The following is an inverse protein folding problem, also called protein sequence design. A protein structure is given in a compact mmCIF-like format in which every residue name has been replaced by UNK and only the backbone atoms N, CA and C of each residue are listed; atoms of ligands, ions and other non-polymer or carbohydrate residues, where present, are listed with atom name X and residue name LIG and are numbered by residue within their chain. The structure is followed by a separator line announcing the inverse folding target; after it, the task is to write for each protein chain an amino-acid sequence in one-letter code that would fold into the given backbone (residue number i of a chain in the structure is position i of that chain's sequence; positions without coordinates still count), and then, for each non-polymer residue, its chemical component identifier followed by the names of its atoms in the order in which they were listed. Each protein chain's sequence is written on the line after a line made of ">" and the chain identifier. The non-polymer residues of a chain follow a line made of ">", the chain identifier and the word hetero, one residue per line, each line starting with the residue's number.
data_IF_445447689767
#
_entry.id   IF_445447689767
#
_cell.length_a   1.000
_cell.length_b   1.000
_cell.length_c   1.000
_cell.angle_alpha   90.00
_cell.angle_beta   90.00
_cell.angle_gamma   90.00
#
_symmetry.space_group_name_H-M   'P 1'
#
loop_
_entity.id
_entity.type
_entity.pdbx_description
1 polymer ?
#
# COMPACT_ATOMS: atom_id res chain seq x y z
N UNK A 1 11.18 10.05 5.69
CA UNK A 1 10.02 11.35 6.40
C UNK A 1 10.92 11.45 8.03
N UNK A 2 11.91 12.15 8.51
CA UNK A 2 12.18 12.37 9.69
C UNK A 2 10.57 13.08 10.50
N UNK A 3 11.00 12.82 11.44
CA UNK A 3 10.31 13.27 12.96
C UNK A 3 10.24 14.92 12.77
N UNK A 4 11.30 15.41 12.91
CA UNK A 4 11.84 17.07 12.66
C UNK A 4 10.64 17.55 11.34
N UNK A 5 10.07 16.93 10.71
CA UNK A 5 9.24 17.44 9.65
C UNK A 5 7.84 17.65 10.41
N UNK A 6 7.26 19.06 10.67
CA UNK A 6 6.14 19.59 11.12
C UNK A 6 4.80 18.89 10.44
N UNK A 7 4.95 18.20 9.41
CA UNK A 7 4.18 17.80 8.47
C UNK A 7 3.76 16.00 9.20
N UNK A 8 4.86 15.29 9.82
CA UNK A 8 4.38 14.21 10.25
C UNK A 8 3.63 14.17 11.28
N UNK A 9 3.63 15.29 12.25
CA UNK A 9 2.80 15.45 13.24
C UNK A 9 0.95 15.57 12.87
N UNK A 10 1.15 16.55 11.52
CA UNK A 10 -0.05 16.66 10.94
C UNK A 10 -0.88 15.46 10.10
N UNK A 11 0.60 14.71 9.50
CA UNK A 11 -0.10 13.58 9.46
C UNK A 11 -0.82 12.54 10.24
N UNK A 12 -0.32 12.07 11.05
CA UNK A 12 -1.00 11.16 12.33
C UNK A 12 -2.25 12.14 12.66
N UNK A 13 -2.30 13.27 12.77
CA UNK A 13 -3.58 13.86 12.93
C UNK A 13 -4.55 13.97 11.94
N UNK A 14 -4.15 13.45 10.74
CA UNK A 14 -5.13 13.24 9.33
C UNK A 14 -5.59 11.57 9.24
N UNK A 15 -5.05 10.80 9.84
CA UNK A 15 -5.96 9.29 10.05
C UNK A 15 -7.21 9.56 11.43
N UNK A 16 -8.35 9.91 10.87
CA UNK A 16 -9.45 9.97 11.65
C UNK A 16 -9.85 8.85 12.77
N UNK A 17 -9.93 9.78 13.67
CA UNK A 17 -10.80 9.32 14.99
C UNK A 17 -9.36 8.55 15.95
N UNK A 18 -8.65 7.67 15.46
CA UNK A 18 -7.32 6.95 16.07
C UNK A 18 -6.33 7.93 16.72
N UNK A 19 -5.92 8.69 16.33
CA UNK A 19 -4.58 9.80 17.01
C UNK A 19 -5.08 10.88 17.92
N UNK A 20 -6.22 11.88 17.73
CA UNK A 20 -6.89 12.74 18.16
C UNK A 20 -7.60 11.92 19.88
N UNK A 21 -8.21 10.40 19.54
CA UNK A 21 -8.72 9.96 20.64
C UNK A 21 -7.57 9.97 21.65
N UNK A 22 -6.53 9.02 20.99
CA UNK A 22 -5.30 8.45 21.65
C UNK A 22 -5.21 9.66 22.32
N UNK A 23 -4.32 10.94 22.07
CA UNK A 23 -4.36 12.26 22.36
C UNK A 23 -4.68 12.93 23.63
N UNK A 24 -6.36 13.08 23.11
CA UNK A 24 -7.18 13.60 23.76
C UNK A 24 -8.27 12.76 24.87
N UNK A 25 -8.35 11.35 24.29
CA UNK A 25 -8.79 10.25 25.39
C UNK A 25 -8.41 9.99 26.56
N UNK A 26 -6.84 10.83 26.73
CA UNK A 26 -6.39 10.64 28.00
C UNK A 26 -5.38 9.04 28.27
N UNK A 27 -5.53 8.68 26.52
CA UNK A 27 -4.97 7.26 26.35
C UNK A 27 -3.25 6.64 26.77
N UNK A 28 -2.83 7.54 26.79
CA UNK A 28 -1.15 8.17 26.61
C UNK A 28 -0.72 8.41 28.46
N UNK A 29 -2.11 8.75 28.96
CA UNK A 29 -1.98 9.12 30.37
C UNK A 29 -1.70 8.17 31.69
N UNK A 30 -0.80 7.92 32.37
CA UNK A 30 -0.40 6.78 33.53
C UNK A 30 -1.40 6.11 34.34
N UNK A 31 -2.49 6.68 34.10
CA UNK A 31 -3.72 5.95 34.81
C UNK A 31 -4.37 5.08 34.01
N UNK A 32 -4.10 4.96 32.69
CA UNK A 32 -4.85 4.42 31.67
C UNK A 32 -4.10 2.63 31.21
N UNK A 33 -2.70 3.40 31.26
CA UNK A 33 -1.83 2.27 31.52
C UNK A 33 -1.52 1.43 32.87
N UNK A 34 -2.29 1.71 33.60
CA UNK A 34 -2.17 1.34 34.86
C UNK A 34 -3.37 0.25 35.34
N UNK A 35 -4.29 0.32 34.06
CA UNK A 35 -5.85 -0.56 34.75
C UNK A 35 -5.60 -1.93 34.16
N UNK A 36 -6.38 -2.69 34.19
CA UNK A 36 -6.76 -3.89 33.91
C UNK A 36 -6.60 -4.80 32.51
N UNK A 37 -6.92 -3.67 31.55
CA UNK A 37 -6.99 -3.22 29.98
C UNK A 37 -5.29 -3.15 29.84
N UNK A 38 -4.35 -3.67 30.79
CA UNK A 38 -2.87 -3.11 30.69
C UNK A 38 -2.35 -3.91 28.99
N UNK A 39 -2.95 -4.87 28.46
CA UNK A 39 -2.25 -5.46 27.44
C UNK A 39 -2.78 -5.18 26.15
N UNK A 40 -4.32 -4.44 25.95
CA UNK A 40 -4.47 -3.91 24.57
C UNK A 40 -3.88 -2.29 24.97
N UNK A 41 -3.73 -1.36 25.79
CA UNK A 41 -2.83 -0.23 25.96
C UNK A 41 -1.83 -0.38 25.58
N UNK A 42 -0.58 -0.98 26.28
CA UNK A 42 0.81 -1.78 25.76
C UNK A 42 0.45 -2.22 24.61
N UNK A 43 0.07 -2.90 24.10
CA UNK A 43 -0.16 -3.04 22.52
C UNK A 43 -0.23 -1.82 21.76
N UNK A 44 -0.90 -0.66 21.61
CA UNK A 44 -1.35 0.30 21.13
C UNK A 44 0.01 1.48 21.57
N UNK A 45 0.38 1.60 22.45
CA UNK A 45 1.58 2.44 22.59
C UNK A 45 2.91 1.82 21.62
N UNK A 46 2.97 0.44 21.35
CA UNK A 46 4.23 -0.42 21.17
C UNK A 46 4.22 -0.12 19.32
N UNK A 47 2.56 -0.14 18.99
CA UNK A 47 2.49 0.14 17.75
C UNK A 47 2.67 1.22 17.12
N UNK A 48 2.18 2.68 17.95
CA UNK A 48 2.81 3.66 17.81
C UNK A 48 4.28 3.91 17.73
N UNK A 49 5.49 3.60 18.58
CA UNK A 49 6.62 3.63 18.39
C UNK A 49 6.89 2.49 17.52
N UNK A 50 6.93 1.67 17.35
CA UNK A 50 6.86 0.84 16.25
C UNK A 50 6.65 1.24 14.43
N UNK A 51 5.94 2.19 14.52
CA UNK A 51 5.37 3.43 13.71
C UNK A 51 6.50 4.49 13.38
N UNK A 52 6.63 5.12 14.27
CA UNK A 52 7.64 6.11 14.35
C UNK A 52 8.70 5.62 13.91
N UNK A 53 9.27 4.61 14.93
CA UNK A 53 10.57 3.95 14.68
C UNK A 53 11.18 3.70 13.36
N UNK A 54 9.98 2.79 12.07
CA UNK A 54 10.22 2.79 11.05
C UNK A 54 10.31 4.43 10.26
N UNK A 55 9.43 5.17 10.29
CA UNK A 55 9.56 6.52 10.06
C UNK A 55 10.79 7.17 10.06
N UNK A 56 11.47 6.84 11.01
CA UNK A 56 12.30 7.88 11.53
C UNK A 56 14.21 7.12 10.87
N UNK A 57 13.94 6.06 10.47
CA UNK A 57 15.50 5.29 10.17
C UNK A 57 15.41 5.75 8.78
N UNK A 58 16.86 5.42 7.86
CA UNK A 58 17.10 5.66 6.63
C UNK A 58 16.19 4.52 5.99
N UNK A 59 15.83 4.75 4.64
CA UNK A 59 15.27 3.63 3.93
C UNK A 59 15.89 2.49 3.96
N UNK A 60 17.25 2.09 3.62
CA UNK A 60 18.13 1.21 4.04
C UNK A 60 18.14 0.40 4.91
N UNK A 61 17.96 0.84 6.08
CA UNK A 61 18.15 0.70 7.48
C UNK A 61 16.54 0.20 7.85
N UNK A 62 15.22 0.77 7.13
CA UNK A 62 13.85 0.25 7.60
C UNK A 62 13.88 -1.69 6.80
N UNK A 63 14.22 -1.46 5.35
CA UNK A 63 14.65 -2.74 4.62
C UNK A 63 15.30 -3.29 5.41
N UNK A 64 16.65 -3.33 6.05
CA UNK A 64 17.16 -4.51 7.00
C UNK A 64 16.50 -4.92 8.28
N UNK A 65 16.00 -3.72 8.59
CA UNK A 65 14.94 -4.02 10.47
C UNK A 65 13.20 -4.89 9.33
N UNK A 66 12.99 -4.70 8.28
CA UNK A 66 11.80 -5.67 7.77
C UNK A 66 12.61 -7.36 7.63
N UNK A 67 13.85 -7.28 6.93
CA UNK A 67 14.23 -8.30 6.72
C UNK A 67 14.55 -9.20 8.15
N UNK A 68 15.33 -8.70 9.22
CA UNK A 68 15.43 -9.34 10.39
C UNK A 68 14.35 -9.77 10.79
N UNK A 69 12.87 -8.60 11.03
CA UNK A 69 11.69 -9.06 11.49
C UNK A 69 11.21 -10.17 11.06
N UNK A 70 11.13 -10.83 9.41
CA UNK A 70 10.90 -11.82 9.16
C UNK A 70 11.86 -13.40 9.81
N UNK A 71 12.15 -12.96 9.87
CA UNK A 71 13.67 -13.66 10.63
C UNK A 71 13.36 -13.71 12.08
N UNK A 72 12.22 -13.21 12.71
CA UNK A 72 11.78 -13.58 13.55
C UNK A 72 12.64 -12.54 14.56
N UNK A 73 13.66 -11.68 14.27
CA UNK A 73 14.42 -10.53 15.59
C UNK A 73 13.60 -9.86 16.41
N UNK A 74 12.43 -9.42 15.64
CA UNK A 74 11.86 -8.44 16.76
C UNK A 74 10.15 -8.71 17.30
N UNK A 75 10.28 -10.07 17.23
CA UNK A 75 8.87 -10.46 17.51
C UNK A 75 8.94 -10.20 19.22
N UNK A 76 9.85 -9.86 19.65
CA UNK A 76 9.45 -10.26 21.31
C UNK A 76 9.70 -9.26 22.31
N UNK A 77 10.35 -7.88 21.19
CA UNK A 77 11.07 -7.16 21.55
C UNK A 77 10.43 -5.37 20.96
N UNK A 78 9.73 -5.52 19.75
CA UNK A 78 9.26 -4.82 19.14
C UNK A 78 10.43 -4.03 18.28
N UNK A 79 9.46 -2.85 17.13
CA UNK A 79 10.64 -2.28 16.40
C UNK A 79 12.30 -1.60 17.20
N UNK A 80 11.74 -1.40 18.31
CA UNK A 80 12.45 -0.07 18.83
C UNK A 80 13.27 -0.49 20.04
N UNK A 81 13.01 -1.60 20.17
CA UNK A 81 13.76 -2.38 21.84
C UNK A 81 15.22 -2.92 20.64
N UNK A 82 14.37 -4.12 19.76
CA UNK A 82 15.54 -4.94 19.59
C UNK A 82 17.08 -5.46 19.25
N UNK A 83 17.14 -5.71 19.97
CA UNK A 83 18.50 -6.19 19.60
C UNK A 83 19.05 -7.10 17.75
N UNK A 84 19.07 -6.75 17.54
CA UNK A 84 19.57 -7.07 15.98
C UNK A 84 20.12 -8.63 15.82
N UNK A 85 19.92 -9.28 15.96
CA UNK A 85 20.36 -11.07 16.01
C UNK A 85 21.05 -11.06 14.79
N UNK A 86 22.32 -11.82 14.96
CA UNK A 86 22.70 -12.44 13.67
C UNK A 86 21.82 -13.19 12.91
N UNK A 87 21.75 -12.82 11.73
CA UNK A 87 20.31 -13.22 10.52
C UNK A 87 20.82 -15.00 10.34
N UNK A 88 19.84 -15.88 10.78
CA UNK A 88 19.90 -16.80 10.36
C UNK A 88 20.00 -17.27 8.92
N UNK A 89 21.36 -17.81 8.54
CA UNK A 89 21.32 -18.58 7.09
C UNK A 89 20.08 -19.61 7.41
N UNK A 90 19.24 -18.94 5.77
CA UNK A 90 18.46 -19.40 5.26
C UNK A 90 17.33 -18.62 4.92
N UNK A 91 16.58 -18.85 4.14
CA UNK A 91 15.19 -18.60 3.35
C UNK A 91 14.23 -18.35 4.74
N UNK A 92 13.52 -17.39 3.65
CA UNK A 92 12.05 -17.00 5.00
C UNK A 92 11.19 -18.31 4.99
N UNK A 93 10.87 -19.06 6.10
CA UNK A 93 10.18 -20.35 5.84
C UNK A 93 8.30 -19.71 6.16
N UNK A 94 7.48 -19.85 4.92
CA UNK A 94 6.15 -19.35 5.42
C UNK A 94 4.94 -20.43 4.61
N UNK A 95 4.20 -21.55 5.37
CA UNK A 95 3.46 -22.19 4.98
C UNK A 95 4.30 -23.73 4.44
N UNK A 96 5.53 -24.23 5.10
CA UNK A 96 5.94 -25.01 4.91
C UNK A 96 6.84 -24.97 3.51
N UNK A 97 6.78 -23.54 2.65
CA UNK A 97 8.08 -23.47 2.00
C UNK A 97 9.12 -22.66 2.50
N UNK A 98 9.82 -22.63 1.90
CA UNK A 98 11.13 -21.86 2.11
C UNK A 98 11.22 -21.15 0.66
N UNK A 99 11.50 -19.71 1.32
CA UNK A 99 11.35 -18.56 0.07
C UNK A 99 12.99 -17.75 0.21
N UNK A 100 14.07 -18.28 -0.70
CA UNK A 100 15.19 -17.75 -0.41
C UNK A 100 14.86 -16.41 -0.82
N UNK A 101 14.53 -15.46 -1.38
CA UNK A 101 13.84 -13.91 -1.95
C UNK A 101 12.76 -13.49 -1.73
N UNK A 102 12.45 -12.71 -0.60
CA UNK A 102 10.96 -11.44 -1.38
C UNK A 102 10.96 -10.54 -1.91
N UNK A 103 9.76 -10.30 -3.13
CA UNK A 103 10.22 -9.39 -3.62
C UNK A 103 9.52 -7.92 -3.00
N UNK A 104 9.60 -7.07 -2.69
CA UNK A 104 9.05 -5.84 -2.09
C UNK A 104 8.45 -4.90 -3.58
N UNK A 105 7.11 -4.97 -3.42
CA UNK A 105 6.46 -3.39 -4.06
C UNK A 105 6.73 -2.29 -3.62
N UNK A 106 7.76 -1.75 -3.87
CA UNK A 106 7.83 -0.35 -2.01
C UNK A 106 6.63 0.48 -3.26
N UNK A 107 6.27 1.27 -2.96
CA UNK A 107 4.80 2.49 -2.93
C UNK A 107 5.76 3.75 -2.88
N UNK A 108 6.26 4.50 -3.75
CA UNK A 108 6.33 5.92 -3.86
C UNK A 108 5.62 6.52 -3.73
N UNK A 109 4.99 7.59 -2.83
CA UNK A 109 3.97 8.06 -2.75
C UNK A 109 4.40 9.92 -3.23
N UNK A 110 4.15 10.69 -4.39
CA UNK A 110 4.55 12.07 -4.37
C UNK A 110 3.25 12.96 -3.47
N UNK A 111 3.81 13.63 -2.89
CA UNK A 111 3.66 14.46 -1.89
C UNK A 111 3.43 15.80 -2.45
N UNK A 112 3.90 16.44 -3.29
CA UNK A 112 4.03 17.49 -3.68
C UNK A 112 2.46 18.25 -4.00
N UNK A 113 2.39 19.20 -3.66
CA UNK A 113 1.08 20.30 -3.92
C UNK A 113 1.30 21.50 -4.51
N UNK A 114 0.07 21.88 -4.89
CA UNK A 114 0.23 23.03 -5.40
C UNK A 114 0.04 24.32 -4.20
N UNK A 115 0.70 25.30 -3.86
CA UNK A 115 0.18 26.34 -2.67
C UNK A 115 -0.95 27.18 -3.09
N UNK A 116 -1.93 27.06 -3.79
CA UNK A 116 -3.06 28.29 -3.79
C UNK A 116 -4.43 27.52 -3.52
N UNK A 117 -4.43 26.74 -3.04
CA UNK A 117 -5.85 25.93 -3.29
C UNK A 117 -5.97 25.04 -1.56
N UNK A 118 -5.15 24.94 -0.55
CA UNK A 118 -5.35 24.17 0.31
C UNK A 118 -4.42 24.24 1.83
N UNK A 119 -4.60 25.84 2.42
CA UNK A 119 -4.67 26.28 3.61
C UNK A 119 -4.91 25.92 4.29
N UNK A 120 -6.44 24.79 4.49
CA UNK A 120 -6.95 23.96 5.45
C UNK A 120 -6.67 23.06 5.92
N UNK A 121 -5.67 22.02 5.29
CA UNK A 121 -5.35 20.78 4.76
C UNK A 121 -3.19 20.51 5.84
N UNK A 122 -3.76 19.21 6.77
CA UNK A 122 -2.68 18.90 7.54
C UNK A 122 -1.87 18.77 7.18
N UNK A 123 -0.89 19.58 6.04
CA UNK A 123 0.60 19.56 5.89
C UNK A 123 1.11 20.90 5.18
N UNK A 124 2.23 20.85 5.59
CA UNK A 124 3.10 22.17 5.39
C UNK A 124 3.52 21.81 3.80
N UNK A 125 3.80 22.66 2.91
CA UNK A 125 4.33 22.38 1.52
C UNK A 125 5.62 21.24 1.59
N UNK A 126 5.48 20.58 0.70
CA UNK A 126 6.83 20.03 -0.44
C UNK A 126 6.86 20.93 -1.46
N UNK A 127 8.58 21.17 -2.07
CA UNK A 127 8.69 21.50 -2.83
C UNK A 127 8.22 20.71 -4.76
N UNK A 128 7.36 21.55 -4.87
CA UNK A 128 7.15 20.28 -6.75
C UNK A 128 7.77 19.10 -6.82
N UNK A 129 9.21 19.58 -6.81
CA UNK A 129 10.46 18.25 -7.64
C UNK A 129 11.00 17.44 -6.72
N UNK A 130 10.14 17.46 -5.75
CA UNK A 130 10.38 16.48 -4.36
C UNK A 130 10.80 14.89 -4.84
N UNK A 131 9.63 14.39 -5.99
CA UNK A 131 9.26 13.22 -5.94
C UNK A 131 10.68 12.99 -6.66
N UNK A 132 11.25 13.96 -7.75
CA UNK A 132 12.47 12.82 -7.78
C UNK A 132 13.34 12.59 -6.89
N UNK A 133 13.57 13.58 -5.88
CA UNK A 133 14.71 13.27 -4.32
C UNK A 133 14.65 11.97 -4.12
N UNK A 134 12.96 11.77 -3.51
CA UNK A 134 12.51 10.36 -2.96
C UNK A 134 12.71 9.61 -4.07
N UNK A 135 12.67 8.85 -5.15
CA UNK A 135 13.04 8.78 -6.30
C UNK A 135 14.70 7.81 -5.95
N UNK A 136 15.52 9.30 -5.85
CA UNK A 136 17.04 8.54 -5.85
C UNK A 136 17.21 8.21 -4.89
N UNK A 137 16.80 8.83 -3.51
CA UNK A 137 16.75 8.61 -2.17
C UNK A 137 16.61 6.61 -2.29
N UNK A 138 15.53 6.66 -3.09
CA UNK A 138 14.99 5.13 -3.09
C UNK A 138 15.84 3.96 -3.82
N UNK A 139 16.61 4.69 -4.68
CA UNK A 139 17.66 3.80 -5.58
C UNK A 139 18.75 3.47 -4.81
N UNK A 140 19.17 4.96 -4.12
CA UNK A 140 20.29 4.88 -3.25
C UNK A 140 20.60 3.84 -2.19
N UNK A 141 19.33 3.87 -1.33
CA UNK A 141 19.05 2.68 -0.28
C UNK A 141 18.96 1.14 -1.07
N UNK A 142 18.16 1.04 -2.30
CA UNK A 142 17.91 -0.24 -2.89
C UNK A 142 19.51 -0.69 -2.82
N UNK A 143 20.61 -0.08 -3.82
CA UNK A 143 21.77 0.28 -3.71
C UNK A 143 22.61 -0.30 -2.72
N UNK A 144 22.31 0.32 -1.44
CA UNK A 144 23.03 0.42 -0.15
C UNK A 144 22.73 -1.18 1.01
N UNK A 145 21.17 -1.25 0.55
CA UNK A 145 21.21 -2.96 0.87
C UNK A 145 21.50 -3.75 0.60
N UNK A 146 21.59 -3.93 -0.71
CA UNK A 146 22.31 -4.93 -1.30
C UNK A 146 23.71 -5.05 -1.26
N UNK A 147 24.63 -4.03 -0.96
CA UNK A 147 25.73 -4.14 -0.83
C UNK A 147 26.01 -4.22 0.42
N UNK A 148 25.22 -3.92 1.51
CA UNK A 148 25.85 -4.51 3.03
C UNK A 148 25.21 -5.48 2.94
N UNK A 149 24.48 -6.03 2.89
CA UNK A 149 23.37 -7.58 2.68
C UNK A 149 23.42 -8.49 1.55
N UNK A 150 24.21 -9.02 0.97
CA UNK A 150 24.59 -9.50 -0.47
C UNK A 150 23.55 -10.83 -0.15
N UNK A 151 23.38 -11.10 1.04
CA UNK A 151 22.64 -12.52 1.38
C UNK A 151 21.24 -11.96 1.75
N UNK A 152 21.12 -10.49 2.13
CA UNK A 152 19.83 -10.29 2.43
C UNK A 152 18.63 -11.04 1.44
N UNK A 153 17.59 -10.68 2.37
CA UNK A 153 15.87 -11.61 1.62
C UNK A 153 15.56 -10.80 0.45
N UNK A 154 15.34 -9.49 0.57
CA UNK A 154 14.25 -8.99 -0.21
C UNK A 154 15.28 -8.19 -1.66
N UNK A 155 14.17 -9.00 -3.09
CA UNK A 155 14.23 -8.27 -3.93
C UNK A 155 13.23 -7.08 -4.51
N UNK A 156 13.75 -5.73 -4.93
CA UNK A 156 12.44 -4.83 -4.80
C UNK A 156 12.05 -4.20 -5.97
N UNK A 157 10.72 -4.11 -6.30
CA UNK A 157 10.53 -3.62 -7.33
C UNK A 157 9.30 -2.46 -7.07
N UNK A 158 10.19 -1.00 -7.07
CA UNK A 158 9.74 0.22 -6.82
C UNK A 158 8.67 0.13 -7.88
N UNK A 159 7.32 0.89 -7.43
CA UNK A 159 6.89 2.18 -8.02
C UNK A 159 6.94 3.57 -8.01
N UNK A 160 6.98 4.25 -8.81
CA UNK A 160 7.38 5.75 -8.80
C UNK A 160 6.15 5.94 -8.32
N UNK A 161 5.57 7.12 -7.59
CA UNK A 161 4.87 8.21 -7.59
C UNK A 161 4.13 9.33 -8.57
N UNK A 162 3.09 9.11 -9.17
CA UNK A 162 2.52 10.51 -10.13
C UNK A 162 1.65 11.05 -9.30
N UNK A 163 1.75 12.64 -9.25
CA UNK A 163 0.35 13.56 -8.87
C UNK A 163 0.16 14.32 -9.78
N UNK A 164 -0.57 14.21 -11.28
CA UNK A 164 -0.75 14.54 -12.27
C UNK A 164 -1.59 15.70 -11.98
N UNK A 165 -2.26 16.14 -10.95
CA UNK A 165 -2.63 17.10 -9.84
C UNK A 165 -1.95 18.23 -10.36
N UNK A 166 -0.54 18.29 -9.65
CA UNK A 166 0.27 19.57 -9.36
C UNK A 166 1.52 19.59 -10.53
N UNK A 167 1.20 18.21 -11.45
CA UNK A 167 2.77 18.08 -12.23
C UNK A 167 2.23 18.80 -13.31
N UNK A 168 2.83 19.15 -14.40
CA UNK A 168 2.73 19.18 -15.72
C UNK A 168 2.96 18.43 -16.67
N UNK A 169 2.32 18.12 -17.72
CA UNK A 169 2.13 17.29 -18.85
C UNK A 169 3.82 16.82 -19.20
N UNK A 170 4.50 17.95 -19.39
CA UNK A 170 5.88 17.58 -19.51
C UNK A 170 6.92 16.81 -18.14
N UNK A 171 6.64 17.53 -16.87
CA UNK A 171 7.15 17.00 -16.18
C UNK A 171 6.86 15.67 -15.89
N UNK A 172 5.53 14.79 -15.98
CA UNK A 172 5.18 13.87 -15.67
C UNK A 172 5.92 12.97 -17.03
N UNK A 173 6.18 12.88 -18.20
CA UNK A 173 6.06 12.73 -19.13
C UNK A 173 7.83 12.45 -19.00
N UNK A 174 9.03 13.18 -18.39
CA UNK A 174 10.28 13.15 -18.13
C UNK A 174 10.64 11.77 -16.80
N UNK A 175 9.56 12.15 -15.54
CA UNK A 175 9.59 11.27 -14.66
C UNK A 175 9.52 9.87 -15.18
N UNK A 176 8.59 9.98 -16.32
CA UNK A 176 7.91 8.17 -16.32
C UNK A 176 9.56 7.91 -17.46
N UNK A 177 10.28 8.06 -18.30
CA UNK A 177 11.07 8.20 -19.42
C UNK A 177 12.40 8.33 -18.16
N UNK A 178 12.50 8.60 -17.53
CA UNK A 178 13.65 8.38 -16.56
C UNK A 178 13.82 7.26 -15.76
N UNK A 179 12.91 7.18 -14.77
CA UNK A 179 12.55 5.98 -13.70
C UNK A 179 12.08 4.69 -14.07
N UNK A 180 11.17 4.56 -14.99
CA UNK A 180 10.38 3.57 -15.09
C UNK A 180 11.03 2.70 -16.25
N UNK A 181 11.20 1.26 -15.82
CA UNK A 181 11.73 0.49 -16.81
C UNK A 181 10.68 -0.14 -17.70
N UNK A 182 11.03 0.06 -19.02
CA UNK A 182 10.06 -0.48 -19.75
C UNK A 182 10.40 -1.59 -20.75
N UNK A 183 11.71 -1.95 -20.39
CA UNK A 183 12.16 -2.94 -21.12
C UNK A 183 12.29 -4.38 -20.40
N UNK A 184 11.92 -4.00 -19.02
CA UNK A 184 11.73 -5.40 -18.06
C UNK A 184 12.51 -6.39 -17.59
N UNK A 185 13.04 -6.91 -19.28
CA UNK A 185 13.72 -8.70 -19.11
C UNK A 185 15.05 -8.19 -19.12
N UNK A 186 15.76 -7.15 -19.27
CA UNK A 186 17.04 -7.20 -19.36
C UNK A 186 17.36 -6.18 -18.27
N UNK A 187 18.67 -6.31 -17.38
CA UNK A 187 19.63 -5.31 -16.62
C UNK A 187 19.00 -3.61 -17.06
N UNK A 188 18.27 -3.15 -16.65
CA UNK A 188 18.69 -1.76 -17.06
C UNK A 188 19.76 -0.87 -17.23
N UNK A 189 20.54 -0.79 -18.71
CA UNK A 189 21.49 0.14 -19.14
C UNK A 189 21.73 1.59 -17.98
N UNK A 190 20.88 2.08 -17.46
CA UNK A 190 20.41 3.21 -16.80
C UNK A 190 19.96 2.98 -15.13
N UNK A 191 20.95 2.72 -14.16
CA UNK A 191 20.49 2.24 -12.64
C UNK A 191 19.46 2.99 -11.80
N UNK A 192 18.71 4.08 -12.78
CA UNK A 192 18.09 4.98 -12.40
C UNK A 192 16.72 4.20 -13.02
N UNK A 193 16.59 3.74 -13.93
CA UNK A 193 15.21 3.04 -14.78
C UNK A 193 15.18 1.45 -14.06
N UNK A 194 14.58 2.13 -12.41
CA UNK A 194 14.83 0.80 -12.09
C UNK A 194 13.15 0.12 -11.72
N UNK A 195 12.12 1.21 -11.64
CA UNK A 195 10.59 1.23 -11.27
C UNK A 195 9.83 0.45 -12.14
N UNK A 196 9.37 -0.99 -11.40
CA UNK A 196 8.65 -1.48 -12.26
C UNK A 196 6.96 -1.23 -12.17
N UNK A 197 6.77 0.05 -11.68
CA UNK A 197 5.11 0.30 -12.10
C UNK A 197 4.84 1.92 -11.65
N UNK A 198 3.72 2.06 -11.25
CA UNK A 198 3.34 3.32 -10.75
C UNK A 198 2.46 3.80 -9.51
N UNK A 199 2.55 4.39 -8.92
CA UNK A 199 1.93 4.90 -7.77
C UNK A 199 1.19 5.96 -7.75
N UNK A 200 -0.45 5.61 -7.90
CA UNK A 200 -1.37 6.84 -7.80
C UNK A 200 -1.65 7.25 -6.38
N UNK A 201 -1.94 8.29 -5.93
CA UNK A 201 -2.82 8.49 -4.61
C UNK A 201 -3.80 9.66 -4.53
N UNK A 202 -4.84 9.59 -5.34
CA UNK A 202 -6.31 10.12 -5.25
C UNK A 202 -6.26 10.91 -3.98
N UNK A 203 -6.72 10.15 -2.98
CA UNK A 203 -6.53 11.26 -1.57
C UNK A 203 -5.81 12.97 -1.96
N UNK A 204 -4.71 12.74 -2.58
CA UNK A 204 -4.27 14.40 -2.50
C UNK A 204 -3.77 15.46 -2.99
N UNK A 205 -5.42 14.53 -4.30
CA UNK A 205 -6.32 15.59 -5.24
C UNK A 205 -5.95 15.07 -6.57
N UNK A 206 -5.07 14.26 -6.94
CA UNK A 206 -5.51 13.65 -8.23
C UNK A 206 -6.79 13.45 -8.39
N UNK A 207 -7.73 13.05 -9.41
CA UNK A 207 -8.65 13.42 -9.57
C UNK A 207 -8.73 12.20 -11.35
N UNK A 208 -8.90 10.66 -10.83
CA UNK A 208 -8.66 9.97 -12.02
C UNK A 208 -9.18 10.22 -13.67
N UNK A 209 -10.66 11.09 -13.46
CA UNK A 209 -11.27 10.94 -14.83
C UNK A 209 -11.85 12.83 -14.53
N UNK A 210 -11.03 13.81 -15.18
CA UNK A 210 -11.58 15.09 -14.93
C UNK A 210 -12.17 15.96 -15.75
N UNK A 211 -13.07 15.54 -16.29
CA UNK A 211 -14.28 15.58 -17.18
C UNK A 211 -14.52 17.37 -17.29
N UNK A 212 -14.10 17.88 -16.12
CA UNK A 212 -14.46 19.27 -16.18
C UNK A 212 -13.32 20.19 -16.10
N UNK A 213 -11.77 19.55 -16.57
CA UNK A 213 -10.66 19.99 -17.05
C UNK A 213 -9.65 19.41 -17.90
N UNK A 214 -10.10 19.62 -19.29
CA UNK A 214 -8.82 19.41 -20.56
C UNK A 214 -7.61 19.51 -19.96
N UNK A 215 -6.93 19.93 -19.63
CA UNK A 215 -5.58 19.95 -18.96
C UNK A 215 -5.02 19.00 -18.24
N UNK A 216 -5.76 19.07 -17.01
CA UNK A 216 -6.29 17.47 -16.41
C UNK A 216 -6.15 16.63 -16.50
N UNK A 217 -7.05 16.56 -17.65
CA UNK A 217 -7.67 15.30 -18.48
C UNK A 217 -6.24 14.73 -19.56
N UNK A 218 -5.70 15.58 -19.90
CA UNK A 218 -4.22 15.35 -20.86
C UNK A 218 -3.17 15.16 -20.04
N UNK A 219 -3.11 14.93 -18.79
CA UNK A 219 -2.31 14.80 -18.10
C UNK A 219 -2.20 13.53 -17.46
N UNK A 220 -3.26 13.06 -17.14
CA UNK A 220 -4.27 11.18 -16.55
C UNK A 220 -4.44 10.71 -17.78
N UNK A 221 -4.44 11.17 -19.04
CA UNK A 221 -4.24 10.46 -20.43
C UNK A 221 -2.89 9.89 -20.75
N UNK A 222 -2.17 10.84 -20.70
CA UNK A 222 -0.53 11.15 -21.06
C UNK A 222 -0.51 9.38 -20.42
N UNK A 223 -0.20 9.53 -19.11
CA UNK A 223 -0.22 8.12 -17.63
C UNK A 223 -0.42 7.00 -17.92
N UNK A 224 -2.04 7.09 -18.61
CA UNK A 224 -2.70 6.29 -18.77
C UNK A 224 -2.21 5.44 -20.04
N UNK A 225 -2.09 6.00 -21.18
CA UNK A 225 -1.69 5.77 -22.18
C UNK A 225 0.17 5.29 -22.33
N UNK A 226 0.70 5.71 -21.75
CA UNK A 226 2.16 5.51 -21.34
C UNK A 226 2.08 3.81 -20.51
N UNK A 227 1.32 3.85 -19.24
CA UNK A 227 1.35 2.54 -18.94
C UNK A 227 0.27 1.30 -19.62
N UNK A 228 -0.64 1.52 -20.09
CA UNK A 228 -0.98 0.85 -21.11
C UNK A 228 -0.40 0.31 -22.16
N UNK A 229 0.70 1.18 -23.11
CA UNK A 229 1.31 1.08 -24.60
C UNK A 229 2.75 0.19 -23.28
N UNK A 230 2.94 0.64 -22.39
CA UNK A 230 4.09 -0.38 -21.72
C UNK A 230 3.78 -1.53 -21.09
N UNK A 231 2.20 -1.55 -20.75
CA UNK A 231 1.92 -2.69 -19.57
C UNK A 231 2.64 -2.56 -18.51
N UNK A 232 3.09 -1.02 -17.59
CA UNK A 232 3.53 -0.86 -16.43
C UNK A 232 2.19 -1.05 -15.24
N UNK A 233 2.56 -1.58 -14.54
CA UNK A 233 1.12 -1.66 -13.71
C UNK A 233 1.49 -0.40 -12.77
N UNK A 234 0.02 -0.13 -12.79
CA UNK A 234 -0.42 1.24 -11.87
C UNK A 234 -0.98 0.11 -10.20
N UNK A 235 -0.46 0.79 -9.20
CA UNK A 235 -1.40 -0.04 -7.85
C UNK A 235 -2.26 2.07 -7.56
N UNK A 236 -3.36 2.06 -7.13
CA UNK A 236 -3.78 3.28 -6.80
C UNK A 236 -4.94 3.21 -5.27
N UNK A 237 -3.96 3.96 -4.41
CA UNK A 237 -4.79 4.36 -3.35
C UNK A 237 -6.64 3.70 -3.40
N UNK A 238 -7.18 2.46 -3.04
CA UNK A 238 -9.17 2.58 -2.89
C UNK A 238 -9.57 2.09 -1.41
N UNK A 239 -9.24 3.23 -0.72
CA UNK A 239 -9.92 3.09 0.58
C UNK A 239 -10.56 4.92 0.41
N UNK A 240 -12.05 4.69 1.35
CA UNK A 240 -12.13 6.43 1.66
C UNK A 240 -11.50 6.97 2.76
N UNK A 241 -10.09 6.71 3.26
CA UNK A 241 -9.40 6.77 4.22
C UNK A 241 -8.03 7.56 3.60
N UNK A 242 -7.08 7.61 4.45
CA UNK A 242 -5.73 7.91 3.68
C UNK A 242 -5.09 9.09 4.13
N UNK A 243 -4.15 9.50 3.77
CA UNK A 243 -3.59 11.26 3.70
C UNK A 243 -3.86 11.64 2.57
N UNK A 244 -4.87 12.69 3.41
CA UNK A 244 -5.72 13.15 2.89
C UNK A 244 -5.31 14.88 2.28
N UNK A 245 -5.29 15.36 1.06
CA UNK A 245 -5.05 16.60 0.20
C UNK A 245 -6.56 17.14 0.29
N UNK A 246 -7.43 16.84 0.23
CA UNK A 246 -8.44 17.04 -0.42
C UNK A 246 -9.74 17.15 0.41
N UNK A 247 -11.27 17.85 0.03
CA UNK A 247 -12.11 17.39 1.03
C UNK A 247 -12.51 16.10 1.11
N UNK A 248 -13.08 15.52 2.07
CA UNK A 248 -13.57 14.43 2.43
C UNK A 248 -15.00 13.91 0.67
N UNK A 249 -15.16 14.67 0.43
CA UNK A 249 -16.37 14.45 -0.33
C UNK A 249 -15.40 14.13 -1.60
N UNK A 250 -14.32 14.52 -1.95
CA UNK A 250 -13.43 14.80 -3.37
C UNK A 250 -12.49 13.34 -3.11
N UNK A 251 -12.12 13.19 -1.80
CA UNK A 251 -11.27 11.94 -1.84
C UNK A 251 -12.59 10.48 -2.16
N UNK A 252 -13.75 10.49 -1.76
CA UNK A 252 -14.76 10.16 -1.55
C UNK A 252 -14.42 9.81 -3.40
N UNK A 253 -14.80 10.73 -3.86
CA UNK A 253 -15.31 10.66 -5.42
C UNK A 253 -13.96 10.17 -6.00
N UNK A 254 -12.87 10.59 -5.93
CA UNK A 254 -11.56 10.31 -6.94
C UNK A 254 -10.70 9.01 -6.63
N UNK A 255 -10.86 8.58 -5.37
CA UNK A 255 -10.28 7.07 -4.69
C UNK A 255 -11.66 6.46 -5.23
N UNK A 256 -12.89 6.43 -5.30
CA UNK A 256 -13.89 5.66 -5.60
C UNK A 256 -13.63 4.86 -7.13
N UNK A 257 -14.02 3.41 -6.90
CA UNK A 257 -13.61 2.24 -8.66
C UNK A 257 -14.45 2.48 -9.53
N UNK A 258 -15.05 3.48 -9.18
CA UNK A 258 -16.54 3.82 -10.02
C UNK A 258 -16.19 5.31 -10.71
N UNK A 259 -15.27 5.86 -10.26
CA UNK A 259 -14.17 7.10 -11.34
C UNK A 259 -13.73 6.15 -12.00
N UNK A 260 -12.70 5.02 -11.78
CA UNK A 260 -11.77 4.62 -12.36
C UNK A 260 -12.42 3.18 -13.26
N UNK A 261 -13.62 2.84 -13.25
CA UNK A 261 -14.51 2.41 -14.60
C UNK A 261 -14.62 3.38 -15.54
N UNK A 262 -14.32 4.53 -15.34
CA UNK A 262 -14.44 5.52 -16.44
C UNK A 262 -12.82 5.58 -17.33
N UNK A 263 -11.72 4.97 -16.63
CA UNK A 263 -10.71 5.11 -16.95
C UNK A 263 -10.36 3.69 -17.94
N UNK A 264 -10.97 2.84 -16.86
CA UNK A 264 -10.76 0.95 -17.89
C UNK A 264 -12.03 0.72 -18.70
N UNK A 265 -12.83 2.03 -19.34
CA UNK A 265 -13.41 1.81 -20.75
C UNK A 265 -12.87 2.56 -21.44
N UNK A 266 -12.15 3.32 -21.65
CA UNK A 266 -11.39 4.02 -22.51
C UNK A 266 -9.63 3.16 -22.73
N UNK A 267 -9.15 2.71 -21.54
CA UNK A 267 -7.84 2.15 -21.44
C UNK A 267 -8.20 0.67 -20.62
N UNK A 268 -9.07 -0.61 -21.91
CA UNK A 268 -9.20 -1.52 -21.21
C UNK A 268 -8.29 -2.51 -20.89
N UNK A 269 -7.21 -2.48 -21.46
CA UNK A 269 -5.75 -3.38 -21.10
C UNK A 269 -4.76 -2.67 -19.82
N UNK A 270 -5.24 -1.66 -19.85
CA UNK A 270 -4.72 -1.10 -18.13
C UNK A 270 -4.22 -2.23 -17.02
N UNK A 271 -3.12 -2.35 -16.56
CA UNK A 271 -2.91 -2.90 -15.64
C UNK A 271 -3.01 -2.52 -13.99
N UNK A 272 -4.05 -3.10 -13.41
CA UNK A 272 -4.13 -2.00 -12.59
C UNK A 272 -4.77 -2.73 -10.80
N UNK A 273 -3.69 -2.03 -9.76
CA UNK A 273 -3.99 -2.75 -8.54
C UNK A 273 -4.93 -1.46 -7.84
N UNK A 274 -6.33 -2.32 -7.12
CA UNK A 274 -7.12 -1.39 -6.40
C UNK A 274 -6.60 -1.67 -4.94
N UNK A 275 -5.14 -0.78 -4.25
CA UNK A 275 -5.29 -0.98 -3.03
C UNK A 275 -6.22 -1.51 -1.93
N UNK A 276 -6.40 -2.04 -0.68
CA UNK A 276 -6.99 -2.25 0.30
C UNK A 276 -8.39 -3.14 -0.23
N UNK A 277 -8.59 -3.84 -1.04
CA UNK A 277 -10.01 -3.92 -1.62
C UNK A 277 -11.14 -3.34 -1.52
N UNK A 278 -11.24 -1.39 -1.83
CA UNK A 278 -12.13 -0.81 -1.87
C UNK A 278 -12.84 -0.59 -0.41
N UNK A 279 -11.66 -1.11 0.78
CA UNK A 279 -12.73 -1.23 1.55
C UNK A 279 -13.17 0.03 2.18
N UNK A 280 -14.59 0.54 3.24
CA UNK A 280 -15.43 1.73 3.30
C UNK A 280 -15.46 1.55 4.78
N UNK A 281 -14.11 2.67 5.19
CA UNK A 281 -14.50 2.52 6.83
C UNK A 281 -15.77 3.49 6.92
N UNK A 282 -15.89 3.33 8.35
CA UNK A 282 -17.31 4.22 8.62
C UNK A 282 -19.00 3.68 8.36
N UNK A 283 -18.73 2.67 7.00
CA UNK A 283 -20.10 1.85 6.71
C UNK A 283 -19.91 0.40 7.56
N UNK A 284 -18.83 -0.23 7.88
CA UNK A 284 -18.89 -1.18 8.11
C UNK A 284 -19.56 -1.76 9.96
N UNK A 285 -19.31 -0.40 10.55
CA UNK A 285 -20.64 -0.35 11.46
C UNK A 285 -21.96 -0.10 11.42
N UNK A 286 -22.24 0.69 10.43
CA UNK A 286 -23.79 0.83 10.03
C UNK A 286 -24.24 -0.25 9.27
N UNK A 287 -23.55 -1.45 8.67
CA UNK A 287 -23.60 -2.24 7.99
C UNK A 287 -24.11 -3.38 8.72
N UNK A 288 -23.00 -3.32 10.05
CA UNK A 288 -23.22 -4.48 10.90
C UNK A 288 -24.63 -4.36 11.38
N UNK A 289 -25.43 -3.49 11.95
CA UNK A 289 -26.78 -3.71 12.02
C UNK A 289 -27.59 -3.86 10.71
N UNK A 290 -27.31 -4.01 9.44
CA UNK A 290 -28.46 -4.38 8.25
C UNK A 290 -28.28 -5.77 7.79
N UNK A 291 -26.76 -6.52 7.89
CA UNK A 291 -26.73 -7.63 7.55
C UNK A 291 -26.85 -8.85 8.85
N UNK A 292 -27.78 -9.87 8.75
CA UNK A 292 -27.88 -10.79 9.02
C UNK A 292 -26.61 -11.54 9.16
N UNK A 293 -25.73 -12.14 10.00
CA UNK A 293 -24.69 -12.98 10.01
C UNK A 293 -23.24 -12.21 9.82
N UNK A 294 -23.45 -10.69 9.83
CA UNK A 294 -21.88 -10.37 9.89
C UNK A 294 -20.67 -10.02 8.96
N UNK A 295 -21.02 -9.82 8.20
CA UNK A 295 -19.96 -9.67 6.75
C UNK A 295 -19.65 -8.39 6.49
N UNK A 296 -18.67 -8.16 7.21
CA UNK A 296 -18.24 -6.68 6.46
C UNK A 296 -17.96 -6.08 5.38
N UNK A 297 -17.99 -6.76 4.70
CA UNK A 297 -17.71 -6.69 3.03
C UNK A 297 -18.40 -6.58 2.16
N UNK A 298 -19.86 -5.99 2.34
CA UNK A 298 -20.83 -5.29 1.47
C UNK A 298 -20.22 -3.81 1.82
N UNK A 299 -19.56 -2.91 1.09
CA UNK A 299 -19.67 -1.86 0.27
C UNK A 299 -19.55 -1.41 -1.29
N UNK A 300 -20.66 -0.39 -1.59
CA UNK A 300 -20.17 -0.29 -3.02
C UNK A 300 -18.89 -0.56 -3.55
N UNK A 301 -18.12 0.21 -2.64
CA UNK A 301 -16.47 -0.07 -3.65
C UNK A 301 -16.14 -1.16 -3.79
N UNK A 302 -16.63 -2.52 -3.18
CA UNK A 302 -15.82 -4.23 -2.94
C UNK A 302 -16.65 -4.50 -3.84
N UNK A 303 -18.15 -4.42 -4.35
CA UNK A 303 -18.77 -5.03 -5.29
C UNK A 303 -18.43 -4.38 -6.47
N UNK A 304 -18.56 -3.47 -6.82
CA UNK A 304 -17.58 -2.32 -8.13
C UNK A 304 -16.12 -3.15 -8.37
N UNK A 305 -15.41 -3.50 -7.43
CA UNK A 305 -14.00 -4.14 -8.13
C UNK A 305 -14.20 -5.25 -8.17
N UNK A 306 -14.88 -6.25 -7.89
CA UNK A 306 -15.72 -7.21 -8.03
C UNK A 306 -15.85 -7.39 -9.48
N UNK A 307 -16.81 -6.84 -9.78
CA UNK A 307 -17.54 -6.02 -11.07
C UNK A 307 -16.73 -6.04 -12.42
N UNK A 308 -15.55 -5.28 -11.55
CA UNK A 308 -14.50 -4.29 -12.73
C UNK A 308 -13.70 -5.62 -13.33
N UNK A 309 -13.10 -6.47 -11.99
CA UNK A 309 -12.05 -8.00 -12.11
C UNK A 309 -12.86 -8.67 -13.26
N UNK A 310 -14.88 -8.74 -12.96
CA UNK A 310 -15.21 -9.34 -14.35
C UNK A 310 -15.34 -8.94 -15.70
N UNK A 311 -15.52 -7.88 -15.50
CA UNK A 311 -15.09 -7.07 -16.72
C UNK A 311 -13.77 -6.94 -17.71
N UNK A 312 -12.51 -6.80 -17.01
CA UNK A 312 -11.25 -6.22 -17.21
C UNK A 312 -10.31 -7.28 -16.99
N UNK A 313 -9.65 -8.33 -17.95
CA UNK A 313 -8.57 -8.40 -17.51
C UNK A 313 -7.32 -8.72 -16.94
N UNK A 314 -7.06 -7.32 -16.57
CA UNK A 314 -5.98 -6.75 -15.68
C UNK A 314 -6.24 -6.11 -14.50
N UNK A 315 -7.30 -6.29 -13.93
CA UNK A 315 -7.88 -5.73 -12.90
C UNK A 315 -7.53 -6.51 -11.39
N UNK A 316 -6.65 -5.92 -10.58
CA UNK A 316 -6.79 -6.52 -9.46
C UNK A 316 -6.68 -5.78 -8.03
N UNK A 317 -7.06 -6.45 -6.88
CA UNK A 317 -6.80 -5.69 -5.81
C UNK A 317 -5.89 -6.29 -4.89
N UNK A 318 -5.58 -5.77 -3.55
CA UNK A 318 -4.07 -6.00 -2.47
C UNK A 318 -5.13 -6.21 -1.50
N UNK A 319 -4.65 -7.08 -0.20
CA UNK A 319 -4.92 -7.24 1.03
C UNK A 319 -4.32 -6.24 1.91
N UNK A 320 -3.45 -5.30 1.15
CA UNK A 320 -3.06 -4.40 2.08
C UNK A 320 -3.43 -3.75 3.37
N UNK A 321 -3.16 -3.42 4.06
CA UNK A 321 -3.63 -3.03 5.23
C UNK A 321 -5.28 -3.63 6.34
N UNK A 322 -6.24 -3.81 5.08
CA UNK A 322 -7.58 -4.50 5.71
C UNK A 322 -7.09 -6.53 6.10
N UNK A 323 -5.70 -6.45 5.62
CA UNK A 323 -5.09 -8.00 6.15
C UNK A 323 -4.70 -7.91 7.28
N UNK A 324 -4.59 -6.45 8.03
CA UNK A 324 -4.14 -6.41 9.56
C UNK A 324 -5.87 -7.12 10.58
N UNK A 325 -6.83 -7.18 9.55
CA UNK A 325 -7.95 -7.67 10.34
C UNK A 325 -8.41 -9.45 10.12
N UNK A 326 -8.39 -10.16 11.23
CA UNK A 326 -8.81 -11.58 10.84
C UNK A 326 -10.11 -11.81 10.42
N UNK A 327 -10.53 -10.87 10.46
CA UNK A 327 -12.53 -10.74 10.57
C UNK A 327 -12.62 -10.21 8.53
N UNK A 328 -11.78 -9.76 8.18
CA UNK A 328 -11.67 -9.30 6.70
C UNK A 328 -11.62 -10.45 5.86
N UNK A 329 -10.60 -11.58 6.68
CA UNK A 329 -10.78 -12.53 5.48
C UNK A 329 -11.04 -13.64 6.11
N UNK A 330 -11.81 -13.71 7.11
CA UNK A 330 -13.30 -14.94 7.53
C UNK A 330 -14.45 -14.39 6.55
N UNK A 331 -14.54 -12.83 6.05
CA UNK A 331 -15.55 -12.26 5.52
C UNK A 331 -15.59 -12.55 4.12
N UNK A 332 -14.05 -12.26 3.45
CA UNK A 332 -14.12 -12.98 2.17
C UNK A 332 -13.72 -14.28 1.70
N UNK A 333 -13.75 -15.06 2.87
CA UNK A 333 -13.57 -16.42 2.48
C UNK A 333 -15.17 -17.14 2.54
N UNK A 334 -16.10 -16.23 3.06
CA UNK A 334 -17.46 -16.53 2.90
C UNK A 334 -18.26 -15.53 1.82
N UNK A 335 -17.62 -15.12 1.42
CA UNK A 335 -18.28 -14.09 0.00
C UNK A 335 -17.86 -15.30 -0.96
N UNK A 336 -16.33 -15.44 -1.06
CA UNK A 336 -15.81 -16.68 -2.03
C UNK A 336 -16.76 -17.95 -2.37
N UNK A 337 -16.98 -18.68 -0.61
CA UNK A 337 -17.78 -19.66 -1.26
C UNK A 337 -19.39 -19.37 -1.58
N UNK A 338 -19.78 -18.36 -2.01
CA UNK A 338 -20.69 -18.51 -2.40
C UNK A 338 -20.88 -17.50 -3.93
N UNK A 339 -19.75 -17.63 -4.62
CA UNK A 339 -19.60 -17.44 -6.36
C UNK A 339 -19.50 -18.70 -6.21
N UNK A 340 -20.01 -18.85 -8.35
CA UNK A 340 -19.53 -19.87 -8.81
C UNK A 340 -18.64 -20.14 -9.22
N UNK A 341 -18.15 -21.39 -8.81
CA UNK A 341 -16.31 -22.01 -9.29
C UNK A 341 -15.86 -21.06 -10.74
N UNK A 342 -16.48 -20.73 -11.39
CA UNK A 342 -15.54 -19.66 -12.42
C UNK A 342 -15.14 -18.42 -11.82
N UNK A 343 -16.17 -17.68 -11.45
CA UNK A 343 -15.61 -16.36 -11.03
C UNK A 343 -15.54 -16.34 -9.46
N UNK A 344 -15.50 -17.67 -8.46
CA UNK A 344 -14.17 -18.10 -7.20
C UNK A 344 -12.79 -17.80 -8.04
N UNK A 345 -12.56 -18.53 -9.06
CA UNK A 345 -11.25 -18.67 -9.24
C UNK A 345 -10.96 -17.54 -9.99
N UNK A 346 -11.72 -17.04 -11.17
CA UNK A 346 -11.53 -15.31 -11.21
C UNK A 346 -10.63 -14.45 -9.81
N UNK A 347 -11.77 -14.22 -9.29
CA UNK A 347 -11.35 -13.78 -8.40
C UNK A 347 -10.06 -13.76 -7.25
N UNK A 348 -9.84 -15.27 -6.90
CA UNK A 348 -8.56 -15.56 -6.58
C UNK A 348 -7.71 -15.64 -7.07
N UNK A 349 -7.83 -15.45 -8.28
CA UNK A 349 -6.66 -15.01 -9.44
C UNK A 349 -5.95 -13.54 -9.47
N UNK A 350 -6.75 -12.58 -8.84
CA UNK A 350 -6.73 -11.57 -9.31
C UNK A 350 -6.33 -10.47 -8.08
N UNK A 351 -6.36 -11.25 -6.21
CA UNK A 351 -6.06 -10.73 -5.37
C UNK A 351 -4.50 -10.60 -5.24
N UNK A 352 -3.75 -10.02 -4.76
CA UNK A 352 -2.33 -9.58 -4.74
C UNK A 352 -1.76 -9.46 -2.83
N UNK A 353 -1.27 -10.27 -2.31
CA UNK A 353 -0.65 -9.75 -1.00
C UNK A 353 -0.02 -8.26 -0.99
N UNK A 354 -0.20 -7.49 -0.34
CA UNK A 354 0.36 -6.00 0.15
C UNK A 354 0.12 -6.32 1.80
N UNK A 355 1.30 -5.19 2.17
CA UNK A 355 1.20 -5.24 3.47
C UNK A 355 1.14 -3.30 4.02
N UNK A 356 0.93 -2.84 3.26
CA UNK A 356 1.34 -1.07 3.40
C UNK A 356 1.87 -1.43 4.69
N UNK A 357 3.38 -1.57 5.13
CA UNK A 357 4.04 -1.14 6.10
C UNK A 357 4.65 0.23 5.32
N UNK A 358 4.61 1.18 6.22
CA UNK A 358 4.88 0.95 8.04
C UNK A 358 3.71 1.20 8.35
N UNK A 359 2.78 1.40 7.74
CA UNK A 359 1.44 1.88 8.07
C UNK A 359 0.74 1.12 9.05
N UNK A 360 0.81 -0.26 8.68
CA UNK A 360 0.18 -1.15 9.07
C UNK A 360 1.23 -1.27 10.58
N UNK A 361 2.15 -1.02 10.70
CA UNK A 361 2.62 -1.29 12.13
C UNK A 361 1.50 -0.72 13.39
N UNK A 362 0.91 0.18 12.96
CA UNK A 362 -0.49 0.74 13.53
C UNK A 362 -1.66 -0.11 14.21
N UNK A 363 -1.75 -1.80 13.42
CA UNK A 363 -2.30 -2.08 13.67
C UNK A 363 -2.08 -3.74 14.18
N UNK A 364 -0.74 -4.01 13.78
CA UNK A 364 0.15 -5.29 14.29
C UNK A 364 1.64 -4.72 14.56
N UNK A 365 2.31 -5.70 15.64
CA UNK A 365 3.45 -5.10 16.11
C UNK A 365 4.61 -5.60 15.16
N UNK A 366 4.36 -5.91 14.29
CA UNK A 366 5.68 -6.29 13.40
C UNK A 366 5.29 -6.82 12.68
N UNK A 367 6.17 -6.65 11.52
CA UNK A 367 6.02 -6.99 9.48
C UNK A 367 6.04 -8.65 9.59
N UNK A 368 6.48 -9.90 10.68
CA UNK A 368 5.76 -10.52 10.15
C UNK A 368 4.70 -10.98 11.43
N UNK A 369 4.33 -10.15 12.16
CA UNK A 369 2.84 -10.68 12.85
C UNK A 369 1.80 -10.64 11.58
N UNK A 370 2.39 -9.81 10.82
CA UNK A 370 1.33 -9.46 9.63
C UNK A 370 1.45 -10.50 8.79
N UNK A 371 2.24 -11.53 8.20
CA UNK A 371 2.41 -12.81 7.63
C UNK A 371 1.74 -13.69 8.76
N UNK A 372 1.43 -13.85 9.90
CA UNK A 372 1.13 -14.52 10.81
C UNK A 372 -0.44 -14.91 10.62
N UNK A 373 -0.81 -13.32 10.61
CA UNK A 373 -2.13 -13.23 10.07
C UNK A 373 -2.40 -13.71 8.95
N UNK A 374 -2.31 -13.82 7.75
CA UNK A 374 -2.65 -14.53 6.68
C UNK A 374 -2.11 -15.94 6.77
N UNK A 375 -1.33 -16.10 7.74
CA UNK A 375 -1.18 -17.99 8.07
C UNK A 375 -2.70 -18.55 8.59
N UNK A 376 -2.76 -17.57 9.23
CA UNK A 376 -4.14 -18.43 10.27
C UNK A 376 -5.11 -17.66 9.52
N UNK A 377 -5.52 -17.23 8.36
CA UNK A 377 -6.65 -16.92 7.39
C UNK A 377 -7.90 -17.28 7.37
N UNK A 378 -7.33 -19.02 7.49
CA UNK A 378 -8.31 -20.11 6.78
C UNK A 378 -8.52 -19.98 5.46
N UNK A 379 -7.40 -19.77 4.64
CA UNK A 379 -7.45 -19.74 3.08
C UNK A 379 -6.22 -21.23 3.09
N UNK A 380 -6.57 -21.67 1.89
CA UNK A 380 -5.59 -23.11 1.66
C UNK A 380 -4.30 -22.63 1.44
N UNK A 381 -3.23 -23.96 1.12
CA UNK A 381 -2.21 -23.50 1.08
C UNK A 381 -1.97 -23.00 -1.06
N UNK A 382 -3.01 -23.30 -1.85
CA UNK A 382 -2.89 -22.50 -3.40
C UNK A 382 -3.18 -21.60 -3.27
N UNK A 383 -4.40 -21.33 -2.69
CA UNK A 383 -4.91 -19.77 -2.38
C UNK A 383 -3.73 -18.90 -1.95
N UNK A 384 -3.44 -19.38 -0.62
CA UNK A 384 -2.44 -18.38 -0.50
C UNK A 384 -1.01 -18.31 -1.10
N UNK A 385 -0.78 -19.51 -1.75
CA UNK A 385 0.75 -19.14 -2.80
C UNK A 385 0.07 -18.31 -4.24
N UNK A 386 -1.14 -18.65 -4.52
CA UNK A 386 -1.91 -17.65 -5.25
C UNK A 386 -1.36 -16.09 -4.95
N UNK A 387 -1.87 -15.53 -3.54
CA UNK A 387 -2.07 -14.02 -3.21
C UNK A 387 -0.73 -13.74 -2.94
N UNK A 388 0.77 -14.52 -3.01
CA UNK A 388 1.91 -14.09 -2.43
C UNK A 388 2.91 -14.49 -3.72
N UNK A 389 2.47 -15.42 -4.63
CA UNK A 389 3.93 -15.91 -5.66
C UNK A 389 2.57 -15.35 -6.75
N UNK A 390 2.27 -16.37 -7.60
CA UNK A 390 1.67 -16.22 -8.64
C UNK A 390 0.50 -15.36 -9.09
N UNK A 391 0.37 -14.43 -8.36
CA UNK A 391 -0.97 -13.58 -8.92
C UNK A 391 -0.02 -12.22 -8.69
N UNK A 392 0.77 -11.94 -7.75
CA UNK A 392 2.07 -10.23 -7.66
C UNK A 392 3.20 -11.21 -9.18
N UNK A 393 3.56 -12.00 -9.54
CA UNK A 393 4.32 -12.28 -10.45
C UNK A 393 3.57 -12.09 -11.98
N UNK A 394 2.67 -12.44 -11.99
CA UNK A 394 1.21 -12.07 -13.05
C UNK A 394 1.30 -10.46 -13.15
N UNK A 395 1.08 -10.12 -12.07
CA UNK A 395 0.41 -8.15 -11.97
C UNK A 395 2.09 -7.90 -12.74
N UNK A 396 3.13 -7.77 -11.48
CA UNK A 396 4.57 -7.90 -11.99
C UNK A 396 4.92 -8.00 -13.43
N UNK A 397 4.37 -9.16 -14.18
CA UNK A 397 4.88 -9.44 -15.41
C UNK A 397 6.52 -9.77 -14.69
N UNK A 398 6.91 -10.74 -14.04
CA UNK A 398 7.77 -11.39 -13.55
C UNK A 398 8.38 -12.78 -13.79
N UNK A 399 8.93 -12.75 -14.74
CA UNK A 399 9.04 -14.48 -14.93
C UNK A 399 10.74 -14.70 -13.82
N UNK A 400 9.83 -15.06 -12.23
CA UNK A 400 11.00 -15.50 -11.15
C UNK A 400 11.38 -17.04 -11.58
N UNK A 401 11.87 -18.05 -12.00
CA UNK A 401 12.21 -19.07 -12.09
C UNK A 401 13.30 -19.53 -11.07
#
# INVERSE_FOLDING_TARGET
>A
MTLDHPNFINLLGSLEGGWLDLVNGGILSPSYILTDDNRKGMKMVYSVMNTLGAFEQPIDKTFWMMDQDLHGAFLREGFIGGKVYAPSKGGFEFRGSSYNKVALGLQLMDFSRDQSEYDNIYYKRTQLERINDYAMDTVRAIGKYHKDHPDGLFEFVPFIGVNPAVHSKRFIANLLERYVNTDRLENPSDEKRIFGGVKVYPPLGMNPWPEDSREEMEKVRLLYEFCQAYQIPITTHCDNQGFRGVSSKMLGQYTSPFTWAKVLKEYPDLVIDFAHFGYQYGLASDVKSRIPNGLPMKGEWFDKIISLMKEYPSVYTDLSYTGCMPEFYRSLILFLKQQNPDDRALILGRILFGSDFSVNLMKVQSYLEYYHILDDSGFDDGEVQGFVQKNPMKFLRMDWT
#
